data_IF_773264717763
#
_entry.id   IF_773264717763
#
_cell.length_a   1.000
_cell.length_b   1.000
_cell.length_c   1.000
_cell.angle_alpha   90.00
_cell.angle_beta   90.00
_cell.angle_gamma   90.00
#
_symmetry.space_group_name_H-M   'P 1'
#
loop_
_entity.id
_entity.type
_entity.pdbx_description
1 polymer ?
#
# COMPACT_ATOMS: atom_id res chain seq x y z
N UNK A 1 17.16 -11.11 3.57
CA UNK A 1 16.81 -12.29 3.03
C UNK A 1 16.24 -11.78 1.71
N UNK A 2 16.74 -11.33 0.61
CA UNK A 2 15.98 -11.34 -0.62
C UNK A 2 16.12 -12.74 -1.78
N UNK A 3 14.81 -13.90 -1.06
CA UNK A 3 14.79 -15.13 -1.74
C UNK A 3 13.97 -15.06 -2.42
N UNK A 4 13.93 -14.60 -3.83
CA UNK A 4 13.45 -15.37 -4.97
C UNK A 4 12.09 -15.32 -4.59
N UNK A 5 11.36 -13.92 -4.78
CA UNK A 5 9.90 -13.50 -4.97
C UNK A 5 9.82 -13.33 -6.32
N UNK A 6 10.31 -13.96 -7.88
CA UNK A 6 10.17 -13.61 -9.04
C UNK A 6 10.65 -14.52 -9.37
N UNK A 7 9.98 -15.15 -10.58
CA UNK A 7 10.33 -16.00 -11.38
C UNK A 7 10.65 -15.57 -12.66
N UNK A 8 11.08 -16.46 -13.53
CA UNK A 8 11.01 -15.98 -15.08
C UNK A 8 10.16 -16.80 -15.61
N UNK A 9 9.23 -15.77 -16.73
CA UNK A 9 7.93 -16.63 -17.24
C UNK A 9 8.08 -16.25 -18.62
N UNK A 10 7.66 -17.30 -19.74
CA UNK A 10 7.15 -17.09 -20.99
C UNK A 10 6.09 -16.67 -21.30
N UNK A 11 5.80 -15.86 -22.35
CA UNK A 11 4.37 -15.34 -22.97
C UNK A 11 3.38 -16.26 -22.90
N UNK A 12 3.75 -17.56 -23.35
CA UNK A 12 2.98 -18.51 -23.56
C UNK A 12 2.63 -19.44 -22.69
N UNK A 13 3.16 -19.12 -21.45
CA UNK A 13 2.48 -19.72 -20.44
C UNK A 13 1.76 -19.04 -19.17
N UNK A 14 1.56 -17.69 -19.99
CA UNK A 14 0.59 -16.41 -19.44
C UNK A 14 -0.85 -17.13 -20.16
N UNK A 15 -0.75 -17.62 -21.21
CA UNK A 15 -1.88 -17.16 -22.12
C UNK A 15 -2.89 -18.75 -21.85
N UNK A 16 -2.98 -18.72 -20.71
CA UNK A 16 -3.87 -20.47 -20.52
C UNK A 16 -5.72 -19.54 -19.70
N UNK A 17 -5.69 -18.39 -19.63
CA UNK A 17 -6.90 -17.88 -19.04
C UNK A 17 -7.58 -17.00 -20.28
N UNK A 18 -8.66 -17.70 -20.77
CA UNK A 18 -9.21 -17.28 -21.91
C UNK A 18 -10.30 -15.47 -21.53
N UNK A 19 -9.55 -15.31 -20.70
CA UNK A 19 -9.81 -13.81 -20.26
C UNK A 19 -8.58 -13.01 -20.74
N UNK A 20 -8.12 -13.04 -22.06
CA UNK A 20 -6.46 -12.21 -21.72
C UNK A 20 -6.43 -10.62 -22.49
N UNK A 21 -7.91 -10.26 -22.45
CA UNK A 21 -7.75 -8.80 -22.47
C UNK A 21 -6.89 -7.73 -21.51
N UNK A 22 -6.29 -8.30 -20.31
CA UNK A 22 -5.90 -7.30 -19.54
C UNK A 22 -4.64 -7.49 -19.37
N UNK A 23 -3.65 -7.87 -20.24
CA UNK A 23 -1.93 -7.15 -20.18
C UNK A 23 -1.63 -6.85 -21.73
N UNK A 24 -1.32 -5.67 -21.53
CA UNK A 24 -0.77 -5.51 -22.52
C UNK A 24 0.89 -5.36 -22.21
N UNK A 25 1.40 -5.74 -23.23
CA UNK A 25 3.20 -6.02 -23.73
C UNK A 25 3.72 -4.40 -22.72
N UNK A 26 3.34 -3.53 -22.89
CA UNK A 26 3.85 -2.24 -22.12
C UNK A 26 4.21 -2.35 -20.69
N UNK A 27 3.00 -3.25 -20.02
CA UNK A 27 3.14 -3.25 -19.16
C UNK A 27 4.38 -4.48 -17.75
N UNK A 28 4.90 -5.60 -19.29
CA UNK A 28 5.79 -6.33 -18.55
C UNK A 28 7.51 -5.25 -18.62
N UNK A 29 8.36 -5.99 -17.42
CA UNK A 29 9.60 -5.64 -17.41
C UNK A 29 10.58 -6.82 -18.06
N UNK A 30 11.02 -6.51 -18.79
CA UNK A 30 12.40 -7.22 -19.50
C UNK A 30 13.75 -7.18 -19.04
N UNK A 31 14.50 -8.43 -18.48
CA UNK A 31 15.91 -7.99 -17.83
C UNK A 31 16.94 -7.05 -19.15
N UNK A 32 17.85 -7.29 -19.12
CA UNK A 32 19.02 -6.82 -19.69
C UNK A 32 19.02 -7.81 -20.86
N UNK A 33 19.04 -9.01 -20.25
CA UNK A 33 19.07 -10.58 -21.36
C UNK A 33 17.56 -10.43 -22.03
N UNK A 34 16.84 -9.64 -22.09
CA UNK A 34 15.41 -9.93 -22.76
C UNK A 34 14.47 -11.02 -22.32
N UNK A 35 14.78 -11.61 -20.55
CA UNK A 35 13.96 -12.26 -19.77
C UNK A 35 13.00 -11.75 -19.38
N UNK A 36 11.71 -12.23 -19.26
CA UNK A 36 10.81 -11.05 -18.58
C UNK A 36 10.60 -12.23 -17.33
N UNK A 37 10.73 -11.15 -15.90
CA UNK A 37 10.36 -11.66 -14.61
C UNK A 37 9.26 -11.04 -13.94
N UNK A 38 8.11 -12.28 -13.04
CA UNK A 38 7.30 -12.17 -12.68
C UNK A 38 7.13 -12.22 -10.82
N UNK A 39 6.68 -11.39 -9.91
CA UNK A 39 6.50 -11.97 -8.76
C UNK A 39 5.59 -13.03 -8.91
N UNK A 40 5.70 -14.15 -7.70
CA UNK A 40 5.37 -14.95 -7.67
C UNK A 40 3.67 -14.74 -7.44
N UNK A 41 2.95 -13.83 -6.60
CA UNK A 41 1.84 -12.93 -6.44
C UNK A 41 0.86 -13.24 -7.91
N UNK A 42 1.86 -12.05 -8.27
CA UNK A 42 1.48 -11.44 -10.08
C UNK A 42 1.22 -12.99 -11.03
N UNK A 43 2.36 -14.17 -10.97
CA UNK A 43 1.75 -15.00 -11.84
C UNK A 43 0.61 -16.18 -11.25
N UNK A 44 0.39 -15.79 -9.98
CA UNK A 44 -0.19 -17.05 -9.73
C UNK A 44 -1.86 -16.25 -9.53
N UNK A 45 -2.15 -15.07 -9.64
CA UNK A 45 -3.23 -14.18 -10.04
C UNK A 45 -3.44 -14.27 -11.26
N UNK A 46 -2.69 -14.37 -12.30
CA UNK A 46 -2.23 -14.05 -13.81
C UNK A 46 -3.38 -16.04 -14.18
N UNK A 47 -2.44 -16.68 -14.01
CA UNK A 47 -3.44 -17.91 -14.36
C UNK A 47 -4.37 -18.24 -13.63
N UNK A 48 -4.97 -17.24 -12.62
CA UNK A 48 -5.90 -17.46 -12.23
C UNK A 48 -7.31 -16.25 -13.17
N UNK A 49 -6.93 -15.70 -14.00
CA UNK A 49 -7.43 -14.90 -14.74
C UNK A 49 -8.15 -13.58 -13.71
N UNK A 50 -6.97 -13.18 -13.13
CA UNK A 50 -7.36 -12.14 -11.83
C UNK A 50 -6.11 -11.15 -12.20
N UNK A 51 -6.54 -9.61 -12.30
CA UNK A 51 -5.16 -9.03 -11.82
C UNK A 51 -5.61 -8.14 -10.48
N UNK A 52 -4.51 -8.22 -9.79
CA UNK A 52 -4.26 -7.74 -8.43
C UNK A 52 -4.48 -6.01 -8.42
N UNK A 53 -4.80 -5.35 -7.55
CA UNK A 53 -5.16 -3.98 -7.56
C UNK A 53 -3.74 -3.39 -7.22
N UNK A 54 -3.14 -3.97 -5.99
CA UNK A 54 -1.64 -4.28 -5.95
C UNK A 54 -0.32 -4.76 -6.42
N UNK A 55 -0.52 -4.78 -8.21
CA UNK A 55 0.56 -4.89 -9.18
C UNK A 55 0.86 -3.75 -9.52
N UNK A 56 2.04 -4.34 -10.56
CA UNK A 56 2.88 -2.87 -11.04
C UNK A 56 1.85 -2.74 -12.02
N UNK A 57 0.98 -3.61 -13.00
CA UNK A 57 0.32 -3.16 -13.92
C UNK A 57 -0.41 -2.11 -13.55
N UNK A 58 -1.23 -2.39 -12.39
CA UNK A 58 -2.30 -1.16 -11.44
C UNK A 58 -1.55 0.04 -10.77
N UNK A 59 0.01 0.37 -10.81
CA UNK A 59 0.46 1.06 -9.78
C UNK A 59 0.28 0.80 -8.85
N UNK A 60 0.80 -0.55 -8.47
CA UNK A 60 -0.10 -0.83 -7.21
C UNK A 60 -0.75 0.20 -6.57
N UNK A 61 -1.86 0.60 -6.83
CA UNK A 61 -3.25 1.35 -6.69
C UNK A 61 -3.83 0.86 -5.68
N UNK A 62 -4.04 1.47 -4.40
CA UNK A 62 -4.75 1.17 -3.36
C UNK A 62 -6.00 1.59 -4.03
N UNK A 63 -7.26 1.10 -2.90
CA UNK A 63 -8.56 1.76 -2.91
C UNK A 63 -8.36 3.32 -2.88
N UNK A 64 -9.34 4.27 -3.67
CA UNK A 64 -9.80 5.32 -3.24
C UNK A 64 -9.92 5.47 -2.33
N UNK A 65 -9.43 6.85 -1.77
CA UNK A 65 -9.94 7.09 -0.12
C UNK A 65 -11.35 7.67 -0.51
N UNK A 66 -12.27 7.24 0.53
CA UNK A 66 -13.42 7.91 0.69
C UNK A 66 -13.47 9.27 0.20
N UNK A 67 -14.38 9.90 -0.36
CA UNK A 67 -14.40 11.35 -0.54
C UNK A 67 -14.84 12.09 0.43
N UNK A 68 -15.66 11.55 1.75
CA UNK A 68 -15.38 12.67 3.30
C UNK A 68 -14.16 12.34 3.91
N UNK A 69 -13.14 11.34 3.65
CA UNK A 69 -11.42 11.62 4.03
C UNK A 69 -10.82 12.09 2.92
N UNK A 70 -10.64 12.50 1.84
CA UNK A 70 -9.94 12.90 0.86
C UNK A 70 -10.06 14.68 1.39
N UNK A 71 -11.20 14.97 1.78
CA UNK A 71 -11.02 16.78 2.64
C UNK A 71 -10.48 17.16 3.50
N UNK A 72 -9.43 15.70 4.42
CA UNK A 72 -9.10 15.88 5.23
C UNK A 72 -7.58 16.32 5.54
N UNK A 73 -7.36 17.35 6.50
CA UNK A 73 -6.04 17.55 6.86
C UNK A 73 -5.33 16.76 7.54
N UNK A 74 -3.82 16.82 7.52
CA UNK A 74 -3.18 15.64 7.93
C UNK A 74 -3.40 15.51 9.89
N UNK A 75 -3.81 16.34 10.55
CA UNK A 75 -3.61 16.59 11.74
C UNK A 75 -5.31 16.38 11.97
N UNK A 76 -6.40 16.82 10.99
CA UNK A 76 -7.30 15.66 11.15
C UNK A 76 -8.10 14.21 10.56
N UNK A 77 -7.01 14.13 10.07
CA UNK A 77 -7.05 12.22 9.43
C UNK A 77 -6.40 11.75 10.77
N UNK A 78 -5.26 12.46 10.97
CA UNK A 78 -4.61 11.55 12.39
C UNK A 78 -5.42 11.46 13.49
N UNK A 79 -6.07 12.71 14.00
CA UNK A 79 -7.03 12.44 15.25
C UNK A 79 -8.48 11.43 14.91
N UNK A 80 -9.17 11.15 13.83
CA UNK A 80 -9.85 9.79 13.04
C UNK A 80 -9.41 9.20 13.24
N UNK A 81 -8.02 8.73 13.13
CA UNK A 81 -7.40 7.31 12.52
C UNK A 81 -7.65 6.65 13.75
N UNK A 82 -8.25 5.07 13.64
CA UNK A 82 -8.43 4.31 14.73
C UNK A 82 -7.36 3.88 15.70
N UNK A 83 -5.96 4.01 14.73
CA UNK A 83 -5.05 3.22 15.06
C UNK A 83 -3.79 4.09 15.02
N UNK A 84 -2.37 4.23 15.80
CA UNK A 84 -1.44 4.82 15.86
C UNK A 84 -0.55 4.15 16.01
N UNK A 85 0.10 3.82 14.90
CA UNK A 85 1.44 3.43 14.46
C UNK A 85 2.64 3.83 15.01
N UNK A 86 3.40 3.24 15.98
CA UNK A 86 4.57 3.20 16.49
C UNK A 86 5.89 2.53 15.51
N UNK A 87 6.36 3.06 14.43
CA UNK A 87 7.12 2.38 13.87
C UNK A 87 8.62 3.21 13.51
N UNK A 88 9.79 3.07 13.64
CA UNK A 88 11.03 3.68 13.33
C UNK A 88 10.96 3.02 11.59
N UNK A 89 11.18 4.02 10.79
CA UNK A 89 11.33 3.59 9.55
C UNK A 89 12.84 4.39 9.24
N UNK A 90 13.57 3.84 8.64
CA UNK A 90 15.29 3.47 8.23
C UNK A 90 15.33 2.99 6.83
N UNK A 91 16.26 3.84 6.09
CA UNK A 91 16.24 3.96 4.49
C UNK A 91 17.55 2.84 4.23
N UNK A 92 16.80 1.91 3.68
CA UNK A 92 18.00 0.76 3.21
C UNK A 92 18.99 1.53 2.15
N UNK A 93 20.06 0.92 2.87
CA UNK A 93 21.16 0.79 2.04
C UNK A 93 21.35 0.56 0.25
N UNK A 94 20.34 0.06 -0.33
CA UNK A 94 20.24 -0.27 -1.59
C UNK A 94 18.71 0.13 -2.25
N UNK A 95 18.52 0.73 -3.46
CA UNK A 95 17.48 1.10 -4.11
C UNK A 95 16.25 1.93 -4.09
N UNK A 96 16.52 3.23 -2.83
CA UNK A 96 15.63 3.66 -2.38
C UNK A 96 14.21 3.18 -1.74
N UNK A 97 14.55 2.19 -1.39
CA UNK A 97 13.56 1.47 -0.36
C UNK A 97 13.65 1.90 1.24
N UNK A 98 12.65 2.38 1.63
CA UNK A 98 12.57 2.35 3.04
C UNK A 98 11.88 0.91 3.91
N UNK A 99 12.28 0.78 5.12
CA UNK A 99 12.17 -0.59 6.16
C UNK A 99 11.65 -0.15 7.31
N UNK A 100 10.93 -0.57 7.55
CA UNK A 100 10.66 -0.52 9.48
C UNK A 100 11.62 -1.48 10.43
N UNK A 101 12.72 -0.79 10.82
CA UNK A 101 13.40 -1.46 11.65
C UNK A 101 13.07 -1.44 13.19
N UNK A 102 13.07 -2.57 13.86
CA UNK A 102 12.60 -3.29 15.16
C UNK A 102 10.64 -3.61 14.81
N UNK A 103 10.16 -3.30 16.35
CA UNK A 103 8.78 -3.69 16.26
C UNK A 103 7.95 -2.35 16.11
N UNK A 104 6.88 -2.54 15.41
CA UNK A 104 6.03 -1.84 14.72
C UNK A 104 4.83 -2.28 15.67
N UNK A 105 4.50 -1.23 16.64
CA UNK A 105 3.76 -1.56 17.84
C UNK A 105 2.29 -0.45 17.10
N UNK A 106 0.83 -1.26 17.10
CA UNK A 106 0.22 -0.62 16.37
C UNK A 106 -0.88 -0.15 17.52
N UNK A 107 -1.35 1.10 18.31
CA UNK A 107 -2.09 1.25 19.37
C UNK A 107 -3.50 1.79 19.00
N UNK A 108 -5.05 1.29 19.39
CA UNK A 108 -5.90 1.53 19.15
C UNK A 108 -6.16 3.01 19.83
N UNK A 109 -7.04 3.63 18.56
CA UNK A 109 -7.49 5.08 19.54
C UNK A 109 -9.15 5.02 19.71
N UNK A 110 -9.01 5.57 20.89
CA UNK A 110 -10.59 5.79 21.82
C UNK A 110 -11.35 6.93 21.15
N UNK A 111 -11.59 6.53 19.78
CA UNK A 111 -12.52 7.51 19.48
C UNK A 111 -13.70 8.04 19.42
N UNK A 112 -14.44 7.38 20.60
CA UNK A 112 -15.61 8.21 21.00
C UNK A 112 -15.46 9.39 21.98
N UNK A 113 -14.23 9.14 23.00
CA UNK A 113 -14.09 10.20 23.83
C UNK A 113 -13.25 11.50 22.99
N UNK A 114 -12.69 11.42 22.16
CA UNK A 114 -12.32 12.54 20.72
C UNK A 114 -13.45 13.27 20.75
N UNK A 115 -14.10 12.38 19.93
CA UNK A 115 -14.85 12.85 18.76
C UNK A 115 -16.01 13.57 20.01
N UNK A 116 -16.07 13.07 21.45
CA UNK A 116 -17.13 14.01 22.09
C UNK A 116 -16.63 15.12 22.83
N UNK A 117 -15.13 14.84 22.73
CA UNK A 117 -14.53 16.30 23.79
C UNK A 117 -14.05 17.20 22.79
N UNK A 118 -13.82 17.08 21.65
CA UNK A 118 -13.91 18.24 20.44
C UNK A 118 -14.82 18.47 19.71
N UNK A 119 -14.93 19.51 19.30
CA UNK A 119 -14.18 21.09 19.62
C UNK A 119 -14.44 21.42 21.21
N UNK A 120 -13.67 21.83 22.18
CA UNK A 120 -14.22 22.13 22.82
C UNK A 120 -14.40 23.80 22.87
N UNK A 121 -15.43 23.91 23.56
CA UNK A 121 -16.38 25.37 23.42
C UNK A 121 -15.09 26.34 24.00
N UNK A 122 -15.18 27.64 23.51
CA UNK A 122 -14.21 28.77 23.66
C UNK A 122 -14.76 29.01 25.63
N UNK A 123 -15.43 28.25 26.09
CA UNK A 123 -15.45 29.17 27.79
C UNK A 123 -14.84 27.74 28.40
N UNK A 124 -14.53 26.86 27.87
CA UNK A 124 -13.76 25.59 28.24
C UNK A 124 -12.32 25.59 27.45
N UNK A 125 -11.72 26.56 27.23
CA UNK A 125 -10.43 27.02 27.00
C UNK A 125 -9.67 27.71 28.20
N UNK A 126 -9.09 26.19 28.90
CA UNK A 126 -7.85 26.94 30.48
C UNK A 126 -6.89 27.22 29.57
N UNK A 127 -6.89 28.51 29.09
CA UNK A 127 -5.57 29.61 28.59
C UNK A 127 -4.61 29.16 29.84
N UNK A 128 -3.69 28.45 29.72
CA UNK A 128 -3.00 28.72 30.77
C UNK A 128 -1.99 29.77 30.49
N UNK A 129 -1.28 30.78 31.41
CA UNK A 129 -0.48 32.02 31.11
C UNK A 129 1.03 31.33 30.61
#
# INVERSE_FOLDING_TARGET
MYRHSVTSVTLEKLQKSENAEVFEEKNLVYSVAGKLWLCNTCKSSIQKGNILCQSVYSNLALEQIPQELEQLNEMEARLISLRIPFMKMVALARGGQQSIHGPAVNVPAILNVVCSLLPRPPSEWHWYP
#
